data_IF_109979635332
#
_entry.id   IF_109979635332
#
_cell.length_a   1.000
_cell.length_b   1.000
_cell.length_c   1.000
_cell.angle_alpha   90.00
_cell.angle_beta   90.00
_cell.angle_gamma   90.00
#
_symmetry.space_group_name_H-M   'P 1'
#
loop_
_entity.id
_entity.type
_entity.pdbx_description
1 polymer ?
#
# COMPACT_ATOMS: atom_id res chain seq x y z
N UNK A 1 69.86 -29.27 47.21
CA UNK A 1 69.70 -29.95 45.38
C UNK A 1 67.96 -30.59 46.01
N UNK A 2 67.58 -29.91 45.11
CA UNK A 2 65.78 -30.14 45.19
C UNK A 2 65.62 -30.25 44.12
N UNK A 3 64.63 -30.69 43.05
CA UNK A 3 64.65 -30.75 41.62
C UNK A 3 62.97 -30.44 41.92
N UNK A 4 62.63 -29.15 41.27
CA UNK A 4 61.17 -28.62 40.78
C UNK A 4 60.61 -29.47 39.66
N UNK A 5 59.25 -30.35 40.15
CA UNK A 5 58.56 -30.86 39.01
C UNK A 5 57.53 -29.66 38.38
N UNK A 6 58.00 -30.06 37.04
CA UNK A 6 56.81 -28.83 36.24
C UNK A 6 55.89 -29.06 35.85
N UNK A 7 54.99 -28.66 35.99
CA UNK A 7 53.11 -29.00 36.07
C UNK A 7 53.07 -29.05 34.67
N UNK A 8 52.62 -29.39 33.55
CA UNK A 8 51.78 -29.18 32.21
C UNK A 8 50.72 -28.54 32.97
N UNK A 9 50.33 -27.50 32.12
CA UNK A 9 48.99 -26.87 31.78
C UNK A 9 47.59 -27.97 31.15
N UNK A 10 46.61 -27.99 32.16
CA UNK A 10 45.52 -28.52 31.24
C UNK A 10 44.52 -28.24 30.20
N UNK A 11 44.44 -28.64 28.87
CA UNK A 11 44.13 -28.27 27.93
C UNK A 11 42.51 -28.01 28.39
N UNK A 12 41.88 -26.98 27.91
CA UNK A 12 40.52 -26.99 28.21
C UNK A 12 40.04 -27.17 26.44
N UNK A 13 39.05 -28.05 26.65
CA UNK A 13 38.56 -28.38 25.55
C UNK A 13 37.51 -27.11 25.22
N UNK A 14 37.18 -26.31 24.33
CA UNK A 14 36.63 -25.60 23.77
C UNK A 14 35.57 -26.77 23.06
N UNK A 15 34.38 -26.61 23.37
CA UNK A 15 32.84 -27.92 22.78
C UNK A 15 32.58 -26.30 21.76
N UNK A 16 32.72 -26.25 20.74
CA UNK A 16 31.95 -25.45 19.57
C UNK A 16 30.73 -25.75 19.71
N UNK A 17 29.76 -25.57 19.64
CA UNK A 17 28.47 -25.83 19.52
C UNK A 17 28.13 -25.60 18.25
N UNK A 18 28.58 -26.43 17.04
CA UNK A 18 27.90 -25.90 15.48
C UNK A 18 26.15 -26.23 16.16
N UNK A 19 25.30 -25.05 16.21
CA UNK A 19 24.09 -24.64 15.86
C UNK A 19 24.05 -24.95 14.52
N UNK A 20 23.20 -26.15 14.09
CA UNK A 20 22.72 -26.22 12.49
C UNK A 20 21.75 -24.78 12.18
N UNK A 21 22.27 -24.23 11.18
CA UNK A 21 21.24 -23.03 11.19
C UNK A 21 20.08 -23.38 10.49
N UNK A 22 19.19 -22.89 11.41
CA UNK A 22 17.38 -23.30 11.67
C UNK A 22 17.55 -22.59 9.95
N UNK A 23 16.63 -23.20 9.28
CA UNK A 23 15.95 -23.12 7.84
C UNK A 23 15.15 -21.90 7.80
N UNK A 24 15.66 -20.93 7.14
CA UNK A 24 15.40 -19.66 7.41
C UNK A 24 13.63 -19.90 6.89
N UNK A 25 12.55 -19.73 7.68
CA UNK A 25 11.36 -19.53 7.58
C UNK A 25 11.10 -18.86 6.16
N UNK A 26 10.42 -19.71 5.17
CA UNK A 26 9.59 -18.65 4.06
C UNK A 26 9.03 -17.40 4.30
N UNK A 27 9.31 -15.98 4.56
CA UNK A 27 8.36 -15.01 5.04
C UNK A 27 7.67 -14.65 3.07
N UNK A 28 6.41 -14.79 3.24
CA UNK A 28 5.00 -14.65 2.17
C UNK A 28 4.17 -13.86 2.72
N UNK A 29 3.64 -12.73 1.99
CA UNK A 29 2.43 -11.49 2.10
C UNK A 29 1.57 -11.94 1.24
N UNK A 30 0.25 -11.88 2.10
CA UNK A 30 -0.81 -12.34 1.66
C UNK A 30 -2.01 -11.33 2.13
N UNK A 31 -2.89 -11.07 1.34
CA UNK A 31 -4.06 -10.33 1.41
C UNK A 31 -5.64 -11.25 1.10
N UNK A 32 -6.20 -10.87 2.61
CA UNK A 32 -7.65 -11.73 2.41
C UNK A 32 -8.34 -10.28 2.46
N UNK A 33 -9.99 -10.91 1.87
CA UNK A 33 -11.34 -10.03 2.15
C UNK A 33 -11.92 -10.98 3.04
N UNK A 34 -12.43 -10.88 4.31
CA UNK A 34 -13.18 -11.24 5.22
C UNK A 34 -13.98 -10.86 5.83
N UNK A 35 -15.68 -10.64 6.22
CA UNK A 35 -16.31 -10.16 6.87
C UNK A 35 -15.82 -9.71 8.29
N UNK A 36 -16.24 -8.97 8.82
CA UNK A 36 -15.82 -8.88 10.54
C UNK A 36 -16.28 -9.73 11.72
N UNK A 37 -17.11 -10.76 11.03
CA UNK A 37 -17.62 -11.57 11.66
C UNK A 37 -16.91 -12.83 11.20
N UNK A 38 -16.53 -12.85 9.86
CA UNK A 38 -15.24 -14.40 9.90
C UNK A 38 -13.96 -13.83 10.83
N UNK A 39 -13.55 -12.60 10.67
CA UNK A 39 -12.53 -12.02 11.53
C UNK A 39 -12.69 -12.33 13.04
N UNK A 40 -14.31 -12.47 13.55
CA UNK A 40 -13.91 -12.23 15.08
C UNK A 40 -13.59 -13.73 15.86
N UNK A 41 -14.16 -15.17 14.47
CA UNK A 41 -14.16 -16.43 14.83
C UNK A 41 -12.56 -17.11 14.35
N UNK A 42 -11.62 -16.13 14.29
CA UNK A 42 -10.65 -16.51 14.03
C UNK A 42 -9.55 -16.58 15.72
N UNK A 43 -8.79 -17.85 15.16
CA UNK A 43 -8.25 -18.35 16.35
C UNK A 43 -6.51 -17.54 17.00
N UNK A 44 -6.60 -17.56 17.73
CA UNK A 44 -5.14 -16.64 18.57
C UNK A 44 -4.24 -16.63 17.96
N UNK A 45 -4.02 -18.01 17.30
CA UNK A 45 -2.87 -18.38 16.48
C UNK A 45 -2.67 -17.69 15.03
N UNK A 46 -3.81 -17.59 14.03
CA UNK A 46 -4.56 -16.77 12.82
C UNK A 46 -4.14 -15.53 13.26
N UNK A 47 -3.94 -15.00 14.73
CA UNK A 47 -3.91 -13.16 14.61
C UNK A 47 -2.17 -12.89 14.94
N UNK A 48 -1.77 -14.01 14.97
CA UNK A 48 0.10 -13.89 15.53
C UNK A 48 0.17 -13.57 14.00
N UNK A 49 -0.19 -13.84 12.37
CA UNK A 49 0.42 -13.38 11.38
C UNK A 49 0.01 -12.17 10.92
N UNK A 50 -1.48 -11.41 11.41
CA UNK A 50 -1.83 -10.60 10.60
C UNK A 50 -0.82 -9.38 10.96
N UNK A 51 -0.53 -8.71 10.19
CA UNK A 51 -0.07 -7.36 10.30
C UNK A 51 -0.84 -6.45 10.16
N UNK A 52 -2.32 -6.40 9.71
CA UNK A 52 -3.07 -5.09 9.65
C UNK A 52 -4.31 -5.41 8.99
N UNK A 53 -5.29 -4.66 9.61
CA UNK A 53 -7.02 -4.70 9.17
C UNK A 53 -7.26 -3.43 8.29
N UNK A 54 -7.73 -3.71 7.43
CA UNK A 54 -8.52 -2.04 7.43
C UNK A 54 -9.87 -2.54 6.76
N UNK A 55 -10.93 -2.20 7.60
CA UNK A 55 -12.43 -1.70 7.60
C UNK A 55 -12.67 -0.80 6.08
N UNK A 56 -13.68 -0.94 5.16
CA UNK A 56 -14.27 0.23 4.52
C UNK A 56 -14.60 1.20 4.69
N UNK A 57 -16.46 0.93 5.35
CA UNK A 57 -17.09 1.72 5.57
C UNK A 57 -16.58 2.51 7.31
N UNK A 58 -16.76 1.21 8.23
CA UNK A 58 -15.95 1.49 9.47
C UNK A 58 -14.78 0.94 10.05
N UNK A 59 -14.33 1.04 11.24
CA UNK A 59 -13.39 0.17 11.92
C UNK A 59 -13.99 -0.90 12.34
N UNK A 60 -13.55 -1.68 12.00
CA UNK A 60 -14.11 -3.65 12.46
C UNK A 60 -13.90 -3.53 13.94
N UNK A 61 -14.95 -4.14 14.88
CA UNK A 61 -14.92 -4.10 16.55
C UNK A 61 -13.81 -4.89 16.60
N UNK A 62 -12.51 -4.70 16.77
CA UNK A 62 -11.32 -5.66 17.24
C UNK A 62 -10.85 -5.16 18.12
N UNK A 63 -9.64 -5.93 19.10
CA UNK A 63 -8.85 -5.81 19.92
C UNK A 63 -7.56 -5.14 19.36
N UNK A 64 -7.49 -3.39 19.57
CA UNK A 64 -6.39 -2.72 18.51
C UNK A 64 -5.68 -3.25 19.39
N UNK A 65 -5.20 -3.27 20.41
CA UNK A 65 -3.59 -3.84 20.97
C UNK A 65 -3.22 -4.98 20.33
N UNK A 66 -3.30 -5.53 19.54
CA UNK A 66 -3.11 -6.67 18.90
C UNK A 66 -2.81 -6.63 17.32
N UNK A 67 -3.17 -5.40 16.59
CA UNK A 67 -3.25 -5.09 14.98
C UNK A 67 -3.55 -3.87 15.02
N UNK A 68 -2.66 -3.31 14.21
CA UNK A 68 -3.06 -1.92 13.87
C UNK A 68 -4.22 -2.03 12.93
N UNK A 69 -5.35 -1.58 12.82
CA UNK A 69 -7.09 -1.25 12.15
C UNK A 69 -6.95 0.34 11.48
N UNK A 70 -7.35 0.39 10.79
CA UNK A 70 -7.96 1.66 9.95
C UNK A 70 -9.28 1.18 9.84
N UNK A 71 -10.21 2.38 8.84
CA UNK A 71 -11.02 2.31 7.95
C UNK A 71 -10.73 3.48 6.74
N UNK A 72 -10.94 3.04 5.70
CA UNK A 72 -10.62 3.66 4.30
C UNK A 72 -12.05 5.01 3.97
N UNK A 73 -12.94 4.50 5.25
CA UNK A 73 -14.55 5.53 5.12
C UNK A 73 -15.11 5.47 3.55
N UNK A 74 -14.58 4.58 2.77
CA UNK A 74 -15.94 4.04 1.72
C UNK A 74 -16.25 3.16 1.70
N UNK A 75 -17.46 3.38 1.54
CA UNK A 75 -19.03 2.56 1.48
C UNK A 75 -18.50 1.63 0.72
N UNK A 76 -18.90 -0.01 1.41
CA UNK A 76 -19.20 -1.12 0.41
C UNK A 76 -20.37 -1.46 -0.44
N UNK A 77 -20.21 -1.54 -2.05
CA UNK A 77 -21.64 -1.79 -2.54
C UNK A 77 -21.42 -3.39 -2.96
N UNK A 78 -21.14 -4.18 -2.32
CA UNK A 78 -21.14 -5.48 -2.34
C UNK A 78 -22.55 -5.99 -1.38
N UNK A 79 -22.54 -7.12 -1.89
CA UNK A 79 -24.07 -8.02 -0.83
C UNK A 79 -22.93 -8.34 0.42
N UNK A 80 -21.87 -8.20 0.71
CA UNK A 80 -21.32 -8.71 2.51
C UNK A 80 -20.99 -7.07 3.02
N UNK A 81 -22.09 -7.44 4.34
CA UNK A 81 -21.82 -6.34 5.27
C UNK A 81 -20.29 -6.67 5.88
N UNK A 82 -19.38 -5.21 5.94
CA UNK A 82 -18.31 -4.81 7.36
C UNK A 82 -17.23 -6.14 7.02
N UNK A 83 -17.26 -6.29 5.26
CA UNK A 83 -15.96 -6.61 4.82
C UNK A 83 -14.79 -6.19 4.94
N UNK A 84 -13.26 -6.48 5.25
CA UNK A 84 -12.37 -5.95 5.80
C UNK A 84 -11.57 -6.70 4.81
N UNK A 85 -10.48 -5.63 4.33
CA UNK A 85 -8.97 -5.94 3.96
C UNK A 85 -7.72 -6.74 4.89
N UNK A 86 -7.54 -7.63 4.99
CA UNK A 86 -6.56 -8.27 5.96
C UNK A 86 -5.24 -8.55 5.46
N UNK A 87 -4.31 -7.90 5.96
CA UNK A 87 -3.14 -8.38 5.91
C UNK A 87 -2.32 -9.41 6.74
N UNK A 88 -1.78 -10.56 6.54
CA UNK A 88 -1.16 -11.66 6.52
C UNK A 88 -0.21 -11.92 6.33
N UNK A 89 0.62 -12.46 7.12
CA UNK A 89 2.18 -13.33 6.77
C UNK A 89 2.45 -14.45 7.14
N UNK A 90 3.41 -15.24 6.49
CA UNK A 90 3.37 -16.35 6.33
C UNK A 90 4.66 -16.73 6.70
N UNK A 91 5.30 -17.68 7.74
CA UNK A 91 6.46 -17.77 7.98
C UNK A 91 6.85 -16.97 8.95
N UNK A 92 6.51 -15.98 9.62
CA UNK A 92 6.79 -15.43 10.73
C UNK A 92 6.62 -15.09 11.74
N UNK A 93 6.21 -16.44 12.11
CA UNK A 93 5.76 -16.93 13.44
C UNK A 93 6.56 -17.02 15.04
N UNK A 94 5.70 -16.10 15.63
CA UNK A 94 6.59 -15.32 17.08
C UNK A 94 7.57 -14.80 16.79
N UNK A 95 7.69 -13.94 15.80
CA UNK A 95 8.34 -12.72 15.00
C UNK A 95 8.00 -11.64 15.26
N UNK A 96 6.63 -11.16 15.15
CA UNK A 96 5.62 -10.45 14.92
C UNK A 96 5.82 -9.20 16.28
N UNK A 97 6.17 -7.72 15.55
CA UNK A 97 6.35 -6.64 16.71
C UNK A 97 5.26 -5.50 16.64
N UNK A 98 4.43 -4.81 17.60
CA UNK A 98 3.81 -4.26 17.43
C UNK A 98 5.01 -2.81 17.94
N UNK A 99 4.57 -1.78 17.28
CA UNK A 99 4.81 0.29 17.89
C UNK A 99 3.56 0.82 17.55
N UNK A 100 3.89 1.62 18.48
CA UNK A 100 3.36 3.22 18.79
C UNK A 100 4.29 3.58 19.16
N UNK A 101 5.23 4.34 18.17
CA UNK A 101 5.86 5.56 19.02
C UNK A 101 5.33 6.27 19.94
N UNK A 102 5.40 6.54 21.25
CA UNK A 102 4.55 7.24 22.18
C UNK A 102 4.34 8.20 21.91
N UNK A 103 5.51 9.17 20.55
CA UNK A 103 5.16 10.30 20.21
C UNK A 103 4.49 10.72 18.35
N UNK A 104 4.02 9.53 18.12
CA UNK A 104 3.89 9.24 16.69
C UNK A 104 1.97 8.66 16.37
N UNK A 105 1.23 9.54 15.63
CA UNK A 105 0.21 8.89 15.35
C UNK A 105 0.04 7.67 14.51
N UNK A 106 1.21 7.05 13.77
CA UNK A 106 1.13 6.07 12.85
C UNK A 106 0.87 4.95 14.20
N UNK A 107 0.11 4.17 13.69
CA UNK A 107 -0.38 2.81 14.24
C UNK A 107 0.74 1.59 13.62
N UNK A 108 1.66 0.51 13.99
CA UNK A 108 1.88 -0.39 12.63
C UNK A 108 2.40 -1.70 13.34
N UNK A 109 2.32 -2.55 12.95
CA UNK A 109 3.07 -3.64 13.01
C UNK A 109 3.76 -4.28 11.93
N UNK A 110 4.93 -5.08 12.14
CA UNK A 110 6.06 -5.87 11.54
C UNK A 110 6.70 -6.80 11.87
N UNK A 111 7.68 -7.48 10.81
CA UNK A 111 8.08 -8.43 11.46
C UNK A 111 9.77 -8.03 10.60
N UNK A 112 10.54 -9.66 10.38
CA UNK A 112 12.09 -9.27 9.67
C UNK A 112 12.12 -8.41 8.52
N UNK A 113 11.05 -8.93 7.66
CA UNK A 113 10.84 -8.00 6.37
C UNK A 113 9.82 -7.03 6.02
N UNK A 114 9.00 -6.90 6.68
CA UNK A 114 7.53 -6.35 6.33
C UNK A 114 6.80 -5.44 7.15
N UNK A 115 6.42 -4.57 7.28
CA UNK A 115 5.75 -3.46 7.62
C UNK A 115 4.71 -3.45 7.14
N UNK A 116 3.42 -3.17 7.66
CA UNK A 116 1.73 -2.57 7.89
C UNK A 116 1.83 -1.09 8.67
N UNK A 117 1.37 -0.48 8.46
CA UNK A 117 1.15 1.29 9.06
C UNK A 117 0.19 1.92 8.19
N UNK A 118 -1.00 2.61 9.74
CA UNK A 118 -1.55 3.27 9.64
C UNK A 118 -1.80 4.74 10.34
N UNK A 119 -2.25 5.93 9.39
CA UNK A 119 -2.11 6.98 10.32
C UNK A 119 -3.23 7.64 9.81
N UNK A 120 -3.94 8.27 10.62
CA UNK A 120 -5.36 8.91 10.43
C UNK A 120 -5.32 10.43 11.26
N UNK A 121 -5.45 11.51 10.37
CA UNK A 121 -5.30 12.87 10.77
C UNK A 121 -6.36 13.72 10.41
N UNK A 122 -7.27 14.47 10.96
CA UNK A 122 -8.37 15.29 11.42
C UNK A 122 -7.78 16.67 10.54
N UNK A 123 -8.17 17.42 9.66
CA UNK A 123 -7.45 18.51 9.23
C UNK A 123 -7.81 19.62 10.22
N UNK A 124 -8.81 19.49 10.89
CA UNK A 124 -8.98 20.65 11.99
C UNK A 124 -8.13 20.81 13.25
N UNK A 125 -7.92 19.37 13.22
CA UNK A 125 -6.95 19.49 14.41
C UNK A 125 -5.20 19.64 14.33
N UNK A 126 -4.98 19.85 13.23
CA UNK A 126 -3.92 20.46 12.53
C UNK A 126 -3.97 22.29 12.67
N UNK A 127 -4.54 22.44 12.18
CA UNK A 127 -5.07 23.89 12.13
C UNK A 127 -4.57 24.69 13.57
N UNK A 128 -5.21 23.89 14.30
CA UNK A 128 -4.73 24.48 15.77
C UNK A 128 -3.20 24.86 16.34
N UNK A 129 -2.48 23.85 15.34
CA UNK A 129 -1.07 23.83 15.67
C UNK A 129 0.09 24.96 15.17
N UNK A 130 -1.24 26.40 14.81
CA UNK A 130 -0.27 27.35 14.22
C UNK A 130 0.55 27.47 12.72
N UNK A 131 1.01 28.05 12.06
CA UNK A 131 1.96 28.06 10.90
C UNK A 131 2.57 27.22 10.98
N UNK A 132 3.19 26.11 10.49
CA UNK A 132 4.67 25.41 10.40
C UNK A 132 4.74 26.46 9.37
N UNK A 133 6.46 27.34 9.89
CA UNK A 133 7.41 28.34 9.19
C UNK A 133 7.60 28.10 7.48
N UNK A 134 8.00 29.13 7.44
CA UNK A 134 7.83 29.28 5.12
C UNK A 134 8.20 28.26 4.29
N UNK A 135 7.63 27.33 4.84
CA UNK A 135 8.04 26.17 3.56
C UNK A 135 7.40 25.33 2.12
N UNK A 136 6.28 25.88 2.69
CA UNK A 136 5.09 25.79 0.94
C UNK A 136 4.99 27.53 1.01
N UNK A 137 5.51 27.70 -0.16
CA UNK A 137 5.31 29.10 -1.22
C UNK A 137 3.92 29.50 -1.01
N UNK A 138 3.98 30.50 0.13
CA UNK A 138 2.79 31.65 0.12
C UNK A 138 2.25 31.38 0.96
N UNK A 139 1.41 32.33 2.06
CA UNK A 139 0.52 31.67 2.99
C UNK A 139 -1.03 31.37 2.70
N UNK A 140 -0.73 30.05 2.81
CA UNK A 140 -1.89 28.80 2.64
C UNK A 140 -2.75 29.06 4.15
N UNK A 141 -4.01 30.02 4.08
CA UNK A 141 -4.54 29.93 5.18
C UNK A 141 -5.72 29.51 5.30
N UNK A 142 -6.44 28.99 6.18
CA UNK A 142 -7.45 28.58 6.05
C UNK A 142 -7.42 26.91 5.70
N UNK A 143 -8.69 26.72 4.97
CA UNK A 143 -8.47 24.66 4.92
C UNK A 143 -7.65 24.37 3.74
N UNK A 144 -7.32 24.90 2.72
CA UNK A 144 -6.14 24.39 2.22
C UNK A 144 -4.79 24.53 2.78
N UNK A 145 -4.46 25.16 3.83
CA UNK A 145 -3.60 25.62 4.86
C UNK A 145 -3.41 24.52 5.76
N UNK A 146 -4.77 23.93 6.21
CA UNK A 146 -5.16 22.43 6.76
C UNK A 146 -4.53 21.57 6.20
N UNK A 147 -5.62 21.21 5.12
CA UNK A 147 -5.01 20.34 3.77
C UNK A 147 -3.11 19.67 4.01
N UNK A 148 -2.60 20.82 3.54
CA UNK A 148 -1.40 20.87 3.12
C UNK A 148 -0.63 20.43 4.65
N UNK A 149 -0.93 20.89 5.63
CA UNK A 149 -0.02 20.54 7.17
C UNK A 149 -0.30 19.37 7.20
N UNK A 150 -1.74 19.03 7.16
CA UNK A 150 -2.38 17.32 7.66
C UNK A 150 -1.40 16.35 7.10
N UNK A 151 -1.20 16.81 5.63
CA UNK A 151 -1.06 16.03 4.70
C UNK A 151 0.76 15.67 4.92
N UNK A 152 2.00 16.85 5.10
CA UNK A 152 3.07 16.76 5.26
C UNK A 152 3.59 15.86 6.50
N UNK A 153 2.39 16.42 7.39
CA UNK A 153 2.66 15.97 9.28
C UNK A 153 2.32 14.29 8.57
N UNK A 154 1.34 14.02 8.12
CA UNK A 154 1.07 12.20 8.07
C UNK A 154 2.65 11.49 7.43
N UNK A 155 2.71 12.28 6.14
CA UNK A 155 4.17 11.87 5.42
C UNK A 155 5.30 11.65 6.37
N UNK A 156 5.28 12.64 7.07
CA UNK A 156 6.72 12.94 8.01
C UNK A 156 6.57 12.04 8.69
N UNK A 157 5.87 11.61 9.80
CA UNK A 157 5.33 10.66 10.44
C UNK A 157 5.96 9.06 9.77
N UNK A 158 4.93 8.76 8.91
CA UNK A 158 5.18 7.53 7.99
C UNK A 158 6.78 7.10 7.94
N UNK A 159 7.65 8.44 7.06
CA UNK A 159 9.00 7.74 7.13
C UNK A 159 9.71 8.18 8.16
N UNK A 160 9.37 8.77 9.46
CA UNK A 160 9.64 8.50 10.60
C UNK A 160 10.18 6.87 11.35
N UNK A 161 8.33 6.11 11.29
CA UNK A 161 8.30 4.96 11.39
C UNK A 161 9.40 4.64 10.51
N UNK A 162 9.24 4.45 9.15
CA UNK A 162 10.37 3.49 7.88
C UNK A 162 11.81 3.54 8.53
N UNK A 163 12.30 4.93 8.81
CA UNK A 163 13.36 4.73 9.70
C UNK A 163 13.55 4.10 11.13
N UNK A 164 12.82 4.31 11.97
CA UNK A 164 13.08 4.16 13.19
C UNK A 164 13.29 2.26 12.96
N UNK A 165 12.26 1.19 11.94
CA UNK A 165 12.50 0.53 12.17
C UNK A 165 12.57 -0.11 10.71
N UNK A 166 13.98 0.21 10.26
CA UNK A 166 14.75 -0.34 9.11
C UNK A 166 14.03 -0.33 7.88
N UNK A 167 12.46 -0.33 7.70
CA UNK A 167 11.56 -0.90 6.39
C UNK A 167 11.54 0.66 5.48
N UNK A 168 12.49 0.61 5.35
CA UNK A 168 12.39 1.94 4.39
C UNK A 168 12.38 2.18 3.18
N UNK A 169 11.93 1.18 2.34
CA UNK A 169 11.26 1.20 1.03
C UNK A 169 9.48 0.85 1.39
N UNK A 170 8.79 2.09 0.65
CA UNK A 170 7.22 1.98 0.24
C UNK A 170 6.80 0.68 -0.70
N UNK A 171 6.42 -0.06 0.07
CA UNK A 171 5.68 -1.16 -1.69
C UNK A 171 4.33 -0.27 -2.06
N UNK A 172 3.62 -0.16 -0.97
CA UNK A 172 2.15 0.07 -1.50
C UNK A 172 1.61 1.14 -0.41
N UNK A 173 0.68 2.24 -1.15
CA UNK A 173 0.44 3.46 -0.15
C UNK A 173 -1.18 3.62 -0.76
N UNK A 174 -2.34 3.43 0.05
CA UNK A 174 -3.58 4.30 -0.41
C UNK A 174 -3.59 5.38 0.88
N UNK A 175 -4.25 6.37 -0.12
CA UNK A 175 -4.52 7.60 0.54
C UNK A 175 -6.27 8.11 0.24
N UNK A 176 -6.84 8.22 1.35
CA UNK A 176 -7.85 8.89 1.55
C UNK A 176 -8.28 10.10 1.69
N UNK A 177 -8.74 10.84 0.99
CA UNK A 177 -8.83 12.34 1.35
C UNK A 177 -10.31 12.96 1.26
N UNK A 178 -11.19 13.24 1.98
CA UNK A 178 -12.32 13.92 2.46
C UNK A 178 -12.38 14.85 1.12
N UNK A 179 -13.40 14.55 0.17
CA UNK A 179 -14.05 15.66 -0.80
C UNK A 179 -12.71 15.85 -2.12
N UNK A 180 -12.06 14.79 -2.50
CA UNK A 180 -10.73 15.00 -3.38
C UNK A 180 -10.89 15.82 -4.62
N UNK A 181 -11.88 16.01 -5.13
CA UNK A 181 -12.14 16.89 -6.40
C UNK A 181 -12.90 18.22 -5.52
N UNK A 182 -12.92 18.81 -4.88
CA UNK A 182 -13.47 19.75 -3.97
C UNK A 182 -12.48 21.09 -4.34
N UNK A 183 -12.83 22.24 -4.78
CA UNK A 183 -11.65 23.33 -4.95
C UNK A 183 -12.00 23.79 -3.30
N UNK A 184 -10.41 24.17 -3.01
CA UNK A 184 -9.66 24.94 -1.44
C UNK A 184 -8.75 25.89 -2.20
N UNK A 185 -9.24 27.29 -1.64
CA UNK A 185 -8.11 28.43 -1.67
C UNK A 185 -7.69 28.48 -2.92
N UNK A 186 -8.33 27.97 -4.31
CA UNK A 186 -8.45 28.26 -5.43
C UNK A 186 -7.35 27.58 -6.31
N UNK A 187 -7.44 25.92 -5.42
CA UNK A 187 -6.88 24.84 -6.27
C UNK A 187 -7.57 23.50 -6.19
N UNK A 188 -7.56 22.24 -6.40
CA UNK A 188 -8.41 21.04 -6.18
C UNK A 188 -7.81 20.41 -4.83
N UNK A 189 -8.28 19.67 -4.24
CA UNK A 189 -7.66 19.44 -2.95
C UNK A 189 -6.65 17.72 -3.16
N UNK A 190 -6.96 17.54 -4.11
CA UNK A 190 -6.07 16.45 -4.79
C UNK A 190 -4.44 16.85 -5.13
N UNK A 191 -4.86 18.25 -5.84
CA UNK A 191 -3.68 19.27 -6.19
C UNK A 191 -2.32 19.31 -5.11
N UNK A 192 -3.46 19.72 -4.19
CA UNK A 192 -2.79 20.49 -2.68
C UNK A 192 -2.33 19.64 -1.89
N UNK A 193 -2.68 18.05 -1.98
CA UNK A 193 -2.45 17.12 -1.24
C UNK A 193 -0.85 16.69 -2.51
N UNK A 194 -1.01 16.22 -3.40
CA UNK A 194 -0.01 15.88 -4.22
C UNK A 194 1.52 17.09 -3.99
N UNK A 195 1.19 18.24 -3.75
CA UNK A 195 2.10 19.38 -3.86
C UNK A 195 2.82 18.73 -2.21
N UNK A 196 1.81 19.26 -1.28
CA UNK A 196 2.59 18.61 0.44
C UNK A 196 3.01 17.08 0.13
N UNK A 197 2.58 16.41 -0.40
CA UNK A 197 3.13 14.41 -0.67
C UNK A 197 4.62 15.26 -1.24
N UNK A 198 4.96 15.23 -2.17
CA UNK A 198 6.18 15.98 -3.54
C UNK A 198 7.07 16.18 -2.14
N UNK A 199 6.80 17.24 -1.43
CA UNK A 199 7.65 17.88 -0.15
C UNK A 199 8.04 17.07 0.56
N UNK A 200 7.14 16.20 1.27
CA UNK A 200 7.47 15.43 1.95
C UNK A 200 8.24 14.23 2.15
N UNK A 201 7.98 14.03 0.45
CA UNK A 201 8.90 12.69 -0.19
C UNK A 201 10.43 13.45 -0.59
N UNK A 202 10.50 14.18 -0.68
CA UNK A 202 11.67 15.41 -0.62
C UNK A 202 12.71 15.39 0.31
N UNK A 203 11.98 16.38 1.13
CA UNK A 203 12.52 16.21 2.58
C UNK A 203 13.23 14.91 3.22
N UNK A 204 12.83 13.86 2.86
CA UNK A 204 12.60 11.99 3.46
C UNK A 204 13.71 11.93 2.75
N UNK A 205 14.13 12.20 1.61
CA UNK A 205 15.26 11.85 0.78
C UNK A 205 14.53 10.71 -0.17
N UNK A 206 13.62 10.82 -0.17
CA UNK A 206 12.58 9.52 -0.81
C UNK A 206 12.62 9.89 -2.28
N UNK A 207 12.56 10.99 -2.33
CA UNK A 207 11.95 11.29 -4.00
C UNK A 207 12.63 10.92 -5.58
N UNK A 208 13.43 9.72 -5.22
CA UNK A 208 13.88 9.41 -6.71
C UNK A 208 13.14 8.46 -6.94
N UNK A 209 12.73 8.50 -8.45
CA UNK A 209 12.11 7.72 -9.65
C UNK A 209 11.68 5.94 -9.46
N UNK A 210 12.86 5.53 -8.71
CA UNK A 210 13.07 4.71 -8.46
C UNK A 210 12.29 3.94 -7.00
N UNK A 211 12.52 4.79 -6.34
CA UNK A 211 11.72 4.64 -5.07
C UNK A 211 10.30 4.71 -4.73
N UNK A 212 9.60 5.31 -5.74
CA UNK A 212 8.48 5.97 -5.48
C UNK A 212 7.46 4.59 -5.41
N UNK A 213 6.61 4.99 -4.79
CA UNK A 213 5.91 3.15 -4.22
C UNK A 213 3.91 3.23 -5.16
N UNK A 214 4.17 2.12 -5.42
CA UNK A 214 2.62 2.07 -5.77
C UNK A 214 1.71 2.78 -5.00
N UNK A 215 0.77 3.15 -5.84
CA UNK A 215 -0.26 4.16 -4.55
C UNK A 215 -1.58 4.22 -5.24
N UNK A 216 -2.65 4.90 -4.63
CA UNK A 216 -3.87 5.21 -4.67
C UNK A 216 -4.39 6.47 -4.34
N UNK A 217 -4.80 6.88 -4.47
CA UNK A 217 -5.30 8.18 -3.74
C UNK A 217 -7.00 8.45 -4.36
N UNK A 218 -7.87 8.47 -3.30
CA UNK A 218 -9.56 8.45 -3.41
C UNK A 218 -10.17 9.32 -2.54
N UNK A 219 -11.08 9.38 -3.09
CA UNK A 219 -11.78 10.51 -2.14
C UNK A 219 -12.65 9.77 -1.12
N UNK A 220 -13.21 10.36 -0.03
CA UNK A 220 -13.60 10.07 0.98
C UNK A 220 -14.78 10.52 1.41
N UNK A 221 -15.75 10.67 1.86
CA UNK A 221 -17.22 11.62 2.34
C UNK A 221 -16.53 12.78 2.99
N UNK A 222 -17.68 13.95 2.99
CA UNK A 222 -16.99 15.53 3.76
C UNK A 222 -16.92 14.93 5.40
N UNK A 223 -16.47 15.47 5.52
CA UNK A 223 -16.06 15.08 7.09
C UNK A 223 -15.23 14.14 7.44
N UNK A 224 -14.95 13.34 7.02
CA UNK A 224 -13.94 12.31 7.11
C UNK A 224 -12.50 13.05 7.30
N UNK A 225 -11.39 11.95 7.96
CA UNK A 225 -10.34 12.23 8.39
C UNK A 225 -9.58 11.85 6.82
N UNK A 226 -8.65 12.62 6.91
CA UNK A 226 -7.36 11.89 5.82
C UNK A 226 -6.79 10.89 6.46
N UNK A 227 -7.14 10.00 5.61
CA UNK A 227 -6.62 7.95 6.26
C UNK A 227 -5.93 7.83 5.46
N UNK A 228 -4.51 7.03 5.80
CA UNK A 228 -3.71 6.58 4.97
C UNK A 228 -3.31 5.16 5.53
N UNK A 229 -3.33 4.12 4.76
CA UNK A 229 -2.11 2.99 5.18
C UNK A 229 -1.16 2.37 4.29
N UNK A 230 -0.55 2.08 4.30
CA UNK A 230 0.89 1.51 3.82
C UNK A 230 1.49 0.12 3.86
N UNK A 231 2.29 -0.57 3.19
CA UNK A 231 2.78 -1.68 3.32
C UNK A 231 4.58 -1.05 3.11
N UNK A 232 4.83 -1.71 4.14
CA UNK A 232 6.80 -0.95 3.69
C UNK A 232 7.43 -2.52 4.09
N UNK A 233 9.14 -2.57 3.40
CA UNK A 233 9.97 -3.81 3.49
C UNK A 233 11.46 -3.34 3.59
N UNK A 234 12.06 -3.91 4.01
CA UNK A 234 13.62 -3.97 4.02
C UNK A 234 14.07 -3.86 2.85
N UNK A 235 13.54 -4.77 1.54
CA UNK A 235 14.00 -5.29 0.46
C UNK A 235 13.73 -4.01 -0.04
N UNK A 236 14.30 -3.50 -1.59
CA UNK A 236 13.70 -2.76 -2.15
C UNK A 236 12.88 -3.30 -3.18
N UNK A 237 11.53 -2.78 -3.54
CA UNK A 237 10.80 -3.50 -3.99
C UNK A 237 11.36 -2.78 -5.63
N UNK A 238 10.86 -3.53 -7.37
CA UNK A 238 11.10 -3.55 -8.38
C UNK A 238 9.58 -2.68 -9.01
N UNK A 239 9.89 -1.39 -9.21
CA UNK A 239 9.63 -0.46 -9.76
C UNK A 239 8.69 -0.54 -11.23
N UNK A 240 7.50 -0.63 -11.61
CA UNK A 240 6.93 -1.28 -13.18
C UNK A 240 6.09 0.45 -13.34
N UNK A 241 6.81 0.44 -14.64
CA UNK A 241 5.65 1.68 -15.05
C UNK A 241 5.09 0.90 -16.47
N UNK A 242 3.92 1.72 -16.74
CA UNK A 242 3.06 1.14 -17.55
C UNK A 242 3.35 2.02 -19.36
N UNK A 243 3.52 1.04 -20.01
CA UNK A 243 4.02 1.49 -21.54
C UNK A 243 2.82 1.80 -22.37
N UNK A 244 1.25 2.18 -21.81
CA UNK A 244 0.48 2.47 -22.37
C UNK A 244 0.36 4.20 -22.04
N UNK A 245 0.74 4.40 -20.71
CA UNK A 245 0.68 5.80 -19.62
C UNK A 245 1.96 6.33 -19.86
N UNK A 246 1.77 7.41 -19.90
CA UNK A 246 3.26 8.23 -19.11
C UNK A 246 3.50 8.34 -17.60
N UNK A 247 4.55 8.36 -17.25
CA UNK A 247 4.98 8.12 -15.56
C UNK A 247 4.01 9.48 -14.90
N UNK A 248 3.45 8.91 -13.97
CA UNK A 248 2.68 9.93 -13.25
C UNK A 248 3.46 11.61 -12.77
N UNK A 249 4.80 11.17 -12.72
CA UNK A 249 5.76 12.18 -12.08
C UNK A 249 6.44 13.11 -13.18
N UNK A 250 5.99 12.34 -14.83
CA UNK A 250 6.15 13.34 -15.94
C UNK A 250 4.49 13.68 -16.44
N UNK A 251 4.00 13.82 -15.96
CA UNK A 251 2.71 15.01 -15.82
C UNK A 251 2.79 16.14 -16.53
N UNK A 252 2.18 16.39 -17.45
CA UNK A 252 2.36 18.47 -17.89
C UNK A 252 1.55 19.01 -16.66
N UNK A 253 2.12 19.71 -16.30
CA UNK A 253 1.25 21.27 -15.62
C UNK A 253 0.13 21.38 -15.57
N UNK A 254 -0.79 21.04 -16.39
CA UNK A 254 -2.04 21.09 -16.52
C UNK A 254 -3.02 20.11 -15.50
N UNK A 255 -2.67 19.31 -15.48
CA UNK A 255 -2.91 18.47 -13.86
C UNK A 255 -2.08 18.80 -12.68
N UNK A 256 -1.62 20.01 -12.40
CA UNK A 256 -1.55 20.56 -11.49
C UNK A 256 0.16 20.94 -11.49
N UNK A 257 0.34 22.21 -10.61
CA UNK A 257 1.25 22.76 -10.07
C UNK A 257 2.68 21.89 -10.29
N UNK A 258 2.34 20.68 -9.46
CA UNK A 258 3.17 19.29 -8.87
C UNK A 258 2.67 18.00 -9.47
N UNK A 259 3.65 17.45 -10.02
CA UNK A 259 3.00 15.79 -10.63
C UNK A 259 2.97 15.11 -9.24
N UNK A 260 2.08 14.18 -9.61
CA UNK A 260 1.72 12.73 -8.69
C UNK A 260 2.93 12.18 -8.53
N UNK A 261 3.54 11.82 -7.23
CA UNK A 261 4.69 10.75 -7.41
C UNK A 261 4.24 9.31 -6.75
N UNK A 262 4.18 8.57 -8.29
CA UNK A 262 4.00 7.21 -7.86
C UNK A 262 4.21 6.37 -9.09
N UNK A 263 4.47 5.04 -8.88
CA UNK A 263 4.86 3.76 -9.86
C UNK A 263 3.52 3.32 -10.11
N UNK A 264 3.24 2.93 -11.34
CA UNK A 264 1.74 1.99 -12.13
C UNK A 264 1.46 1.18 -11.24
N UNK A 265 2.76 0.04 -10.98
CA UNK A 265 2.83 -0.89 -9.99
C UNK A 265 3.94 -1.40 -9.29
N UNK A 266 4.33 -1.97 -8.80
CA UNK A 266 5.85 -2.65 -7.93
C UNK A 266 6.00 -4.03 -7.89
N UNK A 267 7.03 -4.86 -7.97
CA UNK A 267 7.01 -6.24 -7.42
C UNK A 267 7.65 -6.37 -6.18
N UNK A 268 7.65 -6.75 -4.85
CA UNK A 268 8.06 -7.30 -3.86
C UNK A 268 8.65 -8.78 -3.78
N UNK A 269 9.84 -9.35 -3.95
CA UNK A 269 10.56 -10.37 -4.03
C UNK A 269 10.87 -10.27 -2.70
N UNK A 270 10.31 -12.48 -2.27
CA UNK A 270 10.75 -12.23 -0.82
C UNK A 270 10.83 -13.54 -1.26
N UNK A 271 11.26 -14.11 0.01
CA UNK A 271 11.83 -15.74 0.06
C UNK A 271 10.75 -16.98 -0.10
N UNK A 272 9.71 -16.41 -0.45
CA UNK A 272 8.57 -17.49 -0.36
C UNK A 272 7.88 -17.53 -1.94
N UNK A 273 8.50 -16.26 -2.45
CA UNK A 273 7.55 -15.86 -3.89
C UNK A 273 7.72 -14.57 -3.85
N UNK A 274 6.97 -13.97 -5.21
CA UNK A 274 6.63 -12.50 -5.70
C UNK A 274 5.47 -12.36 -5.02
N UNK A 275 5.12 -10.51 -4.60
CA UNK A 275 3.61 -9.89 -4.69
C UNK A 275 3.75 -8.50 -5.56
N UNK A 276 2.55 -8.69 -6.59
CA UNK A 276 2.37 -7.70 -7.27
C UNK A 276 1.77 -6.34 -6.66
N UNK A 277 1.67 -5.23 -7.16
CA UNK A 277 0.40 -4.72 -6.34
C UNK A 277 0.87 -3.24 -7.36
N UNK A 278 -0.67 -3.36 -8.19
CA UNK A 278 -0.96 -2.25 -9.31
C UNK A 278 -1.48 -1.65 -8.48
N UNK A 279 -1.10 -0.42 -8.93
CA UNK A 279 -1.83 1.41 -8.59
C UNK A 279 -3.34 1.29 -8.51
N UNK A 280 -4.02 2.31 -8.14
CA UNK A 280 -5.17 2.75 -9.01
C UNK A 280 -4.93 3.06 -10.18
N UNK A 281 -5.53 2.35 -10.70
CA UNK A 281 -5.56 2.60 -12.59
C UNK A 281 -6.73 2.85 -12.96
N UNK A 282 -6.69 3.98 -13.73
CA UNK A 282 -8.24 3.91 -14.89
C UNK A 282 -8.01 4.49 -16.45
N UNK A 283 -9.20 5.29 -16.85
CA UNK A 283 -9.20 5.25 -17.91
C UNK A 283 -8.38 6.34 -18.77
N UNK A 284 -6.95 5.69 -18.81
CA UNK A 284 -6.03 6.85 -18.89
C UNK A 284 -5.18 6.11 -20.14
N UNK A 285 -4.96 7.27 -21.25
CA UNK A 285 -3.96 6.53 -22.20
C UNK A 285 -3.08 7.66 -22.69
N UNK A 286 -1.39 7.31 -22.27
CA UNK A 286 -0.65 8.50 -22.15
C UNK A 286 -0.89 9.34 -20.94
N UNK A 287 -1.14 10.65 -20.79
CA UNK A 287 -1.99 11.30 -19.86
C UNK A 287 -3.14 11.86 -19.80
N UNK A 288 -4.30 11.90 -20.89
CA UNK A 288 -5.51 12.24 -21.09
C UNK A 288 -6.37 10.84 -20.77
N UNK A 289 -7.38 11.10 -19.78
CA UNK A 289 -8.52 10.96 -19.67
C UNK A 289 -9.78 10.45 -21.08
N UNK A 290 -9.74 8.90 -21.05
CA UNK A 290 -10.27 8.79 -22.36
C UNK A 290 -11.27 8.07 -22.08
N UNK A 291 -12.78 8.17 -22.94
CA UNK A 291 -13.94 7.25 -23.05
C UNK A 291 -14.84 8.16 -21.69
N UNK A 292 -14.55 9.21 -21.80
CA UNK A 292 -15.40 10.48 -21.01
C UNK A 292 -16.93 10.31 -21.05
N UNK A 293 -17.59 10.04 -19.07
CA UNK A 293 -19.50 9.80 -19.40
C UNK A 293 -19.78 8.43 -19.69
N UNK A 294 -18.85 7.72 -20.04
CA UNK A 294 -19.29 6.27 -20.32
C UNK A 294 -17.98 4.97 -19.72
N UNK A 295 -18.81 4.71 -18.77
CA UNK A 295 -18.44 4.00 -17.44
C UNK A 295 -17.78 2.35 -18.09
N UNK A 296 -18.83 1.81 -18.79
CA UNK A 296 -18.44 0.94 -19.36
C UNK A 296 -16.78 0.85 -20.35
N UNK A 297 -17.18 1.66 -21.05
CA UNK A 297 -15.76 1.75 -22.11
C UNK A 297 -14.39 2.51 -20.70
N UNK A 298 -14.88 3.43 -19.43
CA UNK A 298 -13.56 3.10 -19.14
C UNK A 298 -13.12 1.91 -18.27
N UNK A 299 -14.22 0.99 -17.74
CA UNK A 299 -13.56 -0.01 -17.00
C UNK A 299 -12.75 -0.95 -18.16
N UNK A 300 -13.45 -0.93 -19.43
CA UNK A 300 -12.77 -1.58 -20.35
C UNK A 300 -11.17 -1.17 -20.41
N UNK A 301 -11.66 -0.21 -20.57
CA UNK A 301 -9.77 0.71 -20.91
C UNK A 301 -8.92 0.29 -19.97
N UNK A 302 -9.19 0.69 -18.66
CA UNK A 302 -8.75 -0.06 -17.07
C UNK A 302 -7.78 -0.99 -17.27
N UNK A 303 -8.79 -2.26 -17.70
CA UNK A 303 -8.81 -3.41 -17.76
C UNK A 303 -7.73 -3.98 -18.85
N UNK A 304 -7.39 -2.89 -20.10
CA UNK A 304 -6.52 -3.07 -20.69
C UNK A 304 -5.27 -2.40 -20.55
N UNK A 305 -5.70 -1.14 -19.44
CA UNK A 305 -3.90 -0.98 -18.82
C UNK A 305 -3.57 -1.99 -17.78
N UNK A 306 -4.37 -2.39 -16.99
CA UNK A 306 -3.86 -3.42 -16.04
C UNK A 306 -3.03 -4.69 -16.96
N UNK A 307 -4.22 -5.18 -17.35
CA UNK A 307 -3.28 -6.51 -18.44
C UNK A 307 -2.10 -5.66 -18.79
N UNK A 308 -1.51 -4.71 -19.88
CA UNK A 308 0.05 -4.05 -20.28
C UNK A 308 0.96 -4.10 -18.96
N UNK A 309 0.45 -3.76 -17.49
CA UNK A 309 1.24 -3.80 -16.45
C UNK A 309 1.67 -5.34 -16.09
N UNK A 310 0.65 -6.36 -16.06
CA UNK A 310 0.84 -7.63 -16.27
C UNK A 310 1.98 -8.48 -16.93
N UNK A 311 1.67 -7.64 -18.28
CA UNK A 311 2.87 -8.23 -19.20
C UNK A 311 4.24 -7.35 -19.06
N UNK A 312 4.16 -6.52 -18.73
CA UNK A 312 5.39 -5.81 -18.29
C UNK A 312 6.53 -6.65 -16.85
N UNK A 313 5.32 -6.53 -15.44
CA UNK A 313 5.50 -7.08 -14.77
C UNK A 313 6.37 -8.55 -14.69
N UNK A 314 5.37 -9.07 -15.86
CA UNK A 314 6.17 -10.66 -16.00
C UNK A 314 7.35 -10.62 -16.72
N UNK A 315 7.34 -9.73 -18.06
CA UNK A 315 9.23 -9.35 -18.74
C UNK A 315 10.19 -8.90 -17.69
N UNK A 316 9.62 -7.82 -16.62
CA UNK A 316 11.15 -7.63 -15.91
C UNK A 316 11.26 -8.56 -15.03
N UNK A 317 9.98 -9.04 -14.19
CA UNK A 317 10.61 -10.42 -13.02
C UNK A 317 10.99 -11.56 -13.76
N UNK A 318 10.83 -11.98 -15.31
CA UNK A 318 11.52 -12.57 -16.06
C UNK A 318 10.41 -14.10 -15.47
N UNK A 319 10.60 -14.74 -14.15
CA UNK A 319 10.40 -16.36 -13.64
C UNK A 319 8.85 -15.92 -13.53
N UNK A 320 8.54 -15.10 -12.38
CA UNK A 320 6.89 -14.79 -12.30
C UNK A 320 6.11 -14.50 -13.28
N UNK A 321 4.96 -15.27 -13.32
CA UNK A 321 3.76 -15.08 -13.90
C UNK A 321 2.58 -15.13 -13.18
N UNK A 322 1.95 -13.53 -13.51
CA UNK A 322 0.56 -12.57 -13.23
C UNK A 322 -0.29 -13.22 -14.36
N UNK A 323 -1.46 -13.11 -13.96
CA UNK A 323 -2.29 -13.34 -14.91
C UNK A 323 -3.73 -12.88 -14.14
N UNK A 324 -4.91 -12.34 -15.00
CA UNK A 324 -6.18 -11.55 -14.29
C UNK A 324 -6.67 -12.83 -13.18
N UNK A 325 -6.90 -13.96 -13.75
CA UNK A 325 -6.92 -14.98 -12.44
C UNK A 325 -6.36 -15.12 -10.83
N UNK A 326 -5.38 -14.62 -11.32
CA UNK A 326 -4.09 -14.66 -9.68
C UNK A 326 -4.24 -13.46 -9.15
N UNK A 327 -5.25 -12.54 -9.38
CA UNK A 327 -5.18 -11.34 -8.88
C UNK A 327 -6.72 -11.04 -7.82
N UNK A 328 -6.67 -10.24 -6.72
CA UNK A 328 -7.59 -9.97 -6.05
C UNK A 328 -7.55 -8.13 -6.58
N UNK A 329 -8.83 -7.67 -6.95
CA UNK A 329 -9.46 -6.46 -7.09
C UNK A 329 -10.30 -5.76 -6.13
N UNK A 330 -9.59 -4.42 -6.14
CA UNK A 330 -10.62 -3.46 -5.49
C UNK A 330 -11.41 -2.39 -6.36
N UNK A 331 -12.43 -2.32 -6.88
CA UNK A 331 -12.89 -1.11 -7.51
C UNK A 331 -13.46 -0.12 -6.86
N UNK A 332 -13.38 0.82 -7.69
CA UNK A 332 -13.48 2.29 -6.83
C UNK A 332 -14.69 2.89 -7.76
N UNK A 333 -15.92 2.74 -7.25
CA UNK A 333 -17.35 3.32 -8.40
C UNK A 333 -17.57 4.87 -7.74
N UNK A 334 -17.35 5.68 -8.84
CA UNK A 334 -17.80 7.14 -8.57
C UNK A 334 -19.31 7.34 -7.93
N UNK A 335 -20.17 6.64 -8.65
CA UNK A 335 -21.82 6.66 -8.97
C UNK A 335 -21.87 4.98 -8.42
N UNK A 336 -22.93 5.12 -7.54
CA UNK A 336 -23.06 3.77 -7.34
C UNK A 336 -24.34 2.80 -8.22
N UNK A 337 -24.55 3.88 -9.22
CA UNK A 337 -25.91 3.23 -10.03
C UNK A 337 -25.17 3.10 -11.43
N UNK A 338 -23.54 2.94 -11.37
CA UNK A 338 -22.64 2.67 -12.32
C UNK A 338 -22.35 1.00 -12.40
N UNK A 339 -22.79 0.73 -10.98
CA UNK A 339 -21.74 -0.50 -10.27
C UNK A 339 -22.39 -1.85 -11.60
N UNK A 340 -23.77 -1.47 -12.31
CA UNK A 340 -23.98 -3.15 -12.89
C UNK A 340 -23.99 -3.04 -14.31
N UNK A 341 -23.24 -1.63 -14.69
CA UNK A 341 -22.72 -1.38 -16.30
C UNK A 341 -21.03 -1.73 -15.74
N UNK A 342 -20.38 -1.53 -14.87
CA UNK A 342 -19.02 -2.09 -13.96
C UNK A 342 -18.69 -3.68 -14.46
N UNK A 343 -19.38 -4.18 -13.79
CA UNK A 343 -19.79 -5.58 -13.30
C UNK A 343 -19.69 -6.34 -15.12
N UNK A 344 -20.93 -5.84 -15.87
CA UNK A 344 -21.20 -6.36 -17.32
C UNK A 344 -19.63 -5.82 -17.85
N UNK A 345 -18.97 -5.31 -17.68
CA UNK A 345 -17.87 -4.98 -18.46
C UNK A 345 -16.13 -5.67 -17.77
N UNK A 346 -16.54 -5.91 -16.60
CA UNK A 346 -15.42 -6.73 -15.88
C UNK A 346 -15.66 -8.72 -16.39
N UNK A 347 -16.87 -8.79 -16.64
CA UNK A 347 -17.28 -9.97 -16.58
C UNK A 347 -16.50 -10.58 -17.95
N UNK A 348 -16.28 -9.75 -19.00
CA UNK A 348 -15.72 -9.91 -20.33
C UNK A 348 -14.26 -10.07 -19.95
N UNK A 349 -13.25 -10.01 -18.44
CA UNK A 349 -12.53 -9.98 -18.49
C UNK A 349 -11.88 -10.85 -16.94
N UNK A 350 -12.71 -11.41 -16.72
CA UNK A 350 -12.55 -11.62 -15.05
C UNK A 350 -13.27 -12.90 -15.24
N UNK A 351 -13.18 -13.98 -14.16
CA UNK A 351 -13.85 -15.36 -13.96
C UNK A 351 -15.14 -14.74 -13.05
N UNK A 352 -16.00 -15.65 -12.87
CA UNK A 352 -16.71 -15.31 -11.56
C UNK A 352 -16.03 -15.47 -10.42
N UNK A 353 -15.20 -16.21 -10.48
CA UNK A 353 -14.75 -16.77 -9.07
C UNK A 353 -13.27 -15.64 -8.53
N UNK A 354 -13.12 -14.73 -9.62
CA UNK A 354 -12.05 -13.51 -9.00
C UNK A 354 -12.40 -12.90 -7.74
N UNK A 355 -11.45 -12.35 -6.77
CA UNK A 355 -12.25 -12.05 -6.00
C UNK A 355 -12.23 -10.15 -5.85
N UNK A 356 -13.21 -9.61 -5.92
CA UNK A 356 -13.67 -8.75 -6.34
C UNK A 356 -14.08 -7.75 -5.28
N UNK A 357 -13.72 -6.14 -4.50
CA UNK A 357 -14.15 -6.11 -3.79
C UNK A 357 -14.96 -4.25 -4.32
N UNK A 358 -16.21 -3.86 -4.11
CA UNK A 358 -16.69 -2.60 -4.38
C UNK A 358 -16.76 -1.92 -3.77
N UNK A 359 -16.55 -0.71 -4.12
CA UNK A 359 -15.89 0.72 -3.11
C UNK A 359 -16.76 2.22 -3.43
N UNK A 360 -17.51 3.16 -3.14
CA UNK A 360 -17.90 3.83 -3.07
C UNK A 360 -16.67 4.89 -2.83
N UNK A 361 -16.57 5.79 -3.91
CA UNK A 361 -15.38 6.83 -3.72
C UNK A 361 -15.23 8.09 -5.09
N UNK A 362 -14.79 9.01 -4.56
CA UNK A 362 -13.96 9.64 -5.88
C UNK A 362 -12.79 9.39 -6.10
N UNK A 363 -12.39 9.35 -7.76
CA UNK A 363 -11.25 9.21 -8.28
C UNK A 363 -10.72 10.55 -8.76
N UNK A 364 -9.35 10.44 -8.45
CA UNK A 364 -8.59 11.55 -8.40
C UNK A 364 -8.90 12.54 -9.57
N UNK A 365 -9.67 12.54 -10.79
CA UNK A 365 -10.16 13.11 -11.70
C UNK A 365 -11.42 13.26 -11.71
N UNK A 366 -12.70 14.51 -11.81
CA UNK A 366 -14.00 14.20 -11.83
C UNK A 366 -14.12 13.44 -13.05
N UNK A 367 -13.65 13.34 -14.32
CA UNK A 367 -13.85 12.97 -15.64
C UNK A 367 -13.64 11.23 -14.95
N UNK A 368 -13.42 10.35 -14.38
CA UNK A 368 -12.76 9.30 -13.85
C UNK A 368 -14.32 8.71 -13.10
N UNK A 369 -14.67 7.48 -14.01
CA UNK A 369 -16.04 6.57 -12.92
C UNK A 369 -15.75 6.01 -12.13
N UNK A 370 -14.53 5.26 -12.69
CA UNK A 370 -14.17 3.89 -11.98
C UNK A 370 -12.44 4.14 -11.93
N UNK A 371 -11.98 3.47 -10.91
CA UNK A 371 -10.71 3.24 -10.80
C UNK A 371 -10.65 1.64 -10.37
N UNK A 372 -9.09 1.00 -10.52
CA UNK A 372 -9.27 -0.19 -10.11
C UNK A 372 -7.92 -0.69 -10.08
N UNK A 373 -7.46 -1.62 -8.53
CA UNK A 373 -6.20 -1.81 -8.02
C UNK A 373 -6.52 -3.53 -8.27
N UNK A 374 -4.69 -3.86 -8.12
CA UNK A 374 -5.30 -5.40 -7.67
C UNK A 374 -3.72 -5.20 -7.42
N UNK A 375 -4.07 -6.66 -6.37
CA UNK A 375 -2.85 -7.48 -5.72
C UNK A 375 -2.45 -8.83 -6.18
N UNK A 376 -1.67 -9.37 -6.58
CA UNK A 376 -1.20 -10.68 -7.14
C UNK A 376 -0.06 -11.40 -6.39
N UNK A 377 -0.32 -12.91 -6.62
CA UNK A 377 1.25 -13.59 -5.96
C UNK A 377 1.82 -14.44 -7.11
N UNK A 378 2.74 -14.75 -7.06
CA UNK A 378 3.44 -15.43 -7.43
C UNK A 378 4.33 -16.64 -6.87
N UNK A 379 4.26 -18.07 -6.81
CA UNK A 379 5.25 -18.25 -5.55
C UNK A 379 6.84 -18.88 -6.87
N UNK A 380 7.88 -18.50 -5.78
CA UNK A 380 8.56 -19.15 -6.48
C UNK A 380 9.11 -20.67 -7.00
N UNK A 381 9.42 -20.34 -8.39
CA UNK A 381 10.02 -21.90 -8.72
C UNK A 381 10.73 -22.31 -7.25
N UNK A 382 10.21 -23.72 -7.23
CA UNK A 382 10.96 -24.63 -5.82
C UNK A 382 12.13 -24.86 -6.84
N UNK A 383 13.37 -24.47 -6.40
CA UNK A 383 14.76 -24.80 -6.24
C UNK A 383 14.32 -26.58 -6.27
N UNK A 384 14.06 -27.62 -7.47
CA UNK A 384 13.81 -28.83 -7.01
C UNK A 384 13.52 -29.47 -8.59
N UNK A 385 14.81 -29.31 -9.31
CA UNK A 385 14.55 -30.33 -10.19
C UNK A 385 16.05 -29.82 -11.50
N UNK A 386 16.89 -29.64 -10.99
CA UNK A 386 18.44 -29.95 -12.08
C UNK A 386 18.11 -31.36 -12.74
N UNK A 387 17.27 -31.31 -14.12
CA UNK A 387 17.37 -32.30 -14.84
C UNK A 387 18.78 -32.37 -15.70
N UNK A 388 19.70 -33.41 -14.95
CA UNK A 388 20.59 -33.53 -15.69
C UNK A 388 20.04 -34.24 -16.96
N UNK A 389 20.60 -33.82 -18.03
CA UNK A 389 20.72 -34.43 -19.76
C UNK A 389 21.59 -34.07 -20.13
#
# INVERSE_FOLDING_TARGET
MRKRQDRLPSMITTRTSTATPRAASRVGLQLDYLSSNEIACQSPSWWQNVLGVVGFEKLPVIDRARVPITASMTPSLGAVDNLCEVWRVSGAEGRMSNGAAERSRVHYRFCDELLFGSITVEERAVEALGPMGDRVGGSADGESGALLRATELAYQEIFGVLKETEHRHLIRIWNYLPEINREAGGDERYRLFNSARRLAFRNSGQATVDTVPAASALGSPAGSPISIYFLAARQQPTMIENPRQTSAYHYPPKFGRHSPIFSRACVLSQSSGTNLFVSGTASIVGHETIHRGDVGAQTRETMANINALLDEANRVVGWARYTLDGLKFKVYVREPSDLPAIEGALSGSLRSSTPIVYLQADVCREDLLVEIEATGESRGRSAGHHDRR
#
